data_IF_737833448959
#
_entry.id   IF_737833448959
#
_cell.length_a   1.000
_cell.length_b   1.000
_cell.length_c   1.000
_cell.angle_alpha   90.00
_cell.angle_beta   90.00
_cell.angle_gamma   90.00
#
_symmetry.space_group_name_H-M   'P 1'
#
loop_
_entity.id
_entity.type
_entity.pdbx_description
1 polymer ?
#
# COMPACT_ATOMS: atom_id res chain seq x y z
N UNK A 1 -3.56 1.31 11.41
CA UNK A 1 -3.72 2.36 12.21
C UNK A 1 -4.06 3.43 12.56
N UNK A 2 -5.26 3.65 12.50
CA UNK A 2 -6.61 4.05 13.59
C UNK A 2 -6.78 3.53 14.70
N UNK A 3 -6.18 2.75 14.64
CA UNK A 3 -6.32 1.52 16.61
C UNK A 3 -6.21 2.59 17.48
N UNK A 4 -4.72 2.58 17.38
CA UNK A 4 -3.96 3.74 18.49
C UNK A 4 -3.92 5.50 18.44
N UNK A 5 -4.19 5.60 17.62
CA UNK A 5 -4.71 7.21 17.65
C UNK A 5 -6.44 7.30 17.89
N UNK A 6 -6.99 6.34 17.95
CA UNK A 6 -8.89 6.27 18.77
C UNK A 6 -8.10 6.17 20.29
N UNK A 7 -7.56 5.60 20.68
CA UNK A 7 -7.26 5.19 22.31
C UNK A 7 -6.66 6.66 22.73
N UNK A 8 -5.87 6.87 21.85
CA UNK A 8 -5.49 8.13 22.13
C UNK A 8 -6.66 9.79 22.29
N UNK A 9 -7.71 9.85 21.45
CA UNK A 9 -8.84 10.17 21.36
C UNK A 9 -9.44 10.28 22.58
N UNK A 10 -9.76 8.72 22.85
CA UNK A 10 -10.60 8.73 23.72
C UNK A 10 -10.12 9.24 25.27
N UNK A 11 -8.73 9.08 25.61
CA UNK A 11 -8.07 9.31 26.45
C UNK A 11 -7.85 10.74 27.07
N UNK A 12 -7.68 11.29 25.87
CA UNK A 12 -7.81 12.66 25.57
C UNK A 12 -8.35 13.43 25.91
N UNK A 13 -9.64 12.80 25.59
CA UNK A 13 -11.26 13.72 25.77
C UNK A 13 -11.62 13.12 26.88
N UNK A 14 -11.18 11.72 27.60
CA UNK A 14 -11.44 11.82 29.39
C UNK A 14 -10.45 12.65 30.39
N UNK A 15 -9.61 13.28 29.84
CA UNK A 15 -8.59 14.26 30.51
C UNK A 15 -9.12 15.45 30.07
N UNK A 16 -9.75 16.33 29.29
CA UNK A 16 -10.53 17.49 29.10
C UNK A 16 -11.82 17.26 29.96
N UNK A 17 -12.50 15.96 30.36
CA UNK A 17 -13.68 16.16 30.89
C UNK A 17 -12.99 16.33 32.19
N UNK A 18 -12.07 16.04 32.74
CA UNK A 18 -11.82 16.16 34.18
C UNK A 18 -11.59 17.42 34.29
N UNK A 19 -11.00 18.10 33.53
CA UNK A 19 -10.68 19.69 33.85
C UNK A 19 -11.89 20.54 34.01
N UNK A 20 -12.95 20.30 33.25
CA UNK A 20 -13.72 20.85 32.63
C UNK A 20 -15.08 20.66 33.52
N UNK A 21 -15.62 21.88 34.13
CA UNK A 21 -16.48 22.15 35.54
C UNK A 21 -18.04 22.29 34.74
N UNK A 22 -18.43 22.80 33.74
CA UNK A 22 -19.27 22.60 32.66
C UNK A 22 -20.10 21.64 32.19
N UNK A 23 -21.04 21.45 32.48
CA UNK A 23 -21.77 20.28 32.33
C UNK A 23 -22.05 19.84 30.86
N UNK A 24 -22.18 21.03 30.37
CA UNK A 24 -22.54 20.57 28.81
C UNK A 24 -21.34 20.49 27.93
N UNK A 25 -19.71 20.87 28.43
CA UNK A 25 -18.63 20.34 28.02
C UNK A 25 -18.24 19.23 28.56
N UNK A 26 -18.67 18.64 29.38
CA UNK A 26 -18.86 17.36 30.13
C UNK A 26 -19.39 16.44 28.82
N UNK A 27 -20.91 16.96 28.84
CA UNK A 27 -21.37 15.80 28.13
C UNK A 27 -20.93 15.46 26.53
N UNK A 28 -20.55 16.70 26.00
CA UNK A 28 -19.93 16.87 24.90
C UNK A 28 -18.79 16.21 24.62
N UNK A 29 -17.78 16.17 25.58
CA UNK A 29 -16.68 15.60 25.84
C UNK A 29 -16.50 13.47 25.89
N UNK A 30 -17.87 13.36 26.90
CA UNK A 30 -18.24 11.99 27.17
C UNK A 30 -18.83 11.20 25.39
N UNK A 31 -19.25 12.08 24.68
CA UNK A 31 -19.83 11.92 23.67
C UNK A 31 -18.41 11.88 22.65
N UNK A 32 -17.46 12.67 22.81
CA UNK A 32 -16.57 11.95 22.28
C UNK A 32 -15.74 10.70 22.78
N UNK A 33 -15.51 10.80 24.24
CA UNK A 33 -15.11 9.09 24.01
C UNK A 33 -15.76 8.12 23.92
N UNK A 34 -16.74 8.13 23.67
CA UNK A 34 -17.58 6.92 23.26
C UNK A 34 -17.49 6.51 22.30
N UNK A 35 -17.26 7.83 21.18
CA UNK A 35 -16.97 7.45 19.39
C UNK A 35 -15.78 7.06 19.55
N UNK A 36 -15.00 7.67 20.40
CA UNK A 36 -13.68 6.99 20.12
C UNK A 36 -13.11 5.60 20.78
N UNK A 37 -13.56 5.49 21.48
CA UNK A 37 -13.46 3.88 22.28
C UNK A 37 -14.29 3.23 21.41
N UNK A 38 -15.34 3.32 20.46
CA UNK A 38 -16.28 2.85 19.85
C UNK A 38 -15.83 2.26 18.36
N UNK A 39 -14.68 3.13 17.54
CA UNK A 39 -13.57 3.03 16.17
C UNK A 39 -12.69 1.93 17.19
N UNK A 40 -11.46 2.03 18.57
CA UNK A 40 -11.07 1.57 18.70
C UNK A 40 -11.42 -0.35 18.84
N UNK A 41 -12.71 0.20 19.32
CA UNK A 41 -13.81 -1.68 19.47
C UNK A 41 -13.37 -2.29 18.99
N UNK A 42 -14.05 -0.86 17.21
CA UNK A 42 -14.40 -2.24 15.55
C UNK A 42 -13.24 -2.18 15.29
N UNK A 43 -12.27 -1.50 15.30
CA UNK A 43 -10.73 -1.60 14.85
C UNK A 43 -10.11 -3.18 15.33
N UNK A 44 -9.88 -2.68 16.40
CA UNK A 44 -9.54 -3.86 17.57
C UNK A 44 -9.95 -5.61 16.85
N UNK A 45 -11.15 -5.85 17.02
CA UNK A 45 -11.88 -6.89 17.04
C UNK A 45 -11.86 -7.07 15.33
N UNK A 46 -11.98 -6.40 14.48
CA UNK A 46 -11.44 -6.50 12.85
C UNK A 46 -9.75 -6.68 13.05
N UNK A 47 -9.08 -6.28 13.03
CA UNK A 47 -7.29 -6.47 13.47
C UNK A 47 -7.32 -8.02 13.53
N UNK A 48 -7.99 -8.78 14.95
CA UNK A 48 -8.07 -9.38 15.70
C UNK A 48 -8.37 -10.66 14.53
N UNK A 49 -9.21 -10.58 13.62
CA UNK A 49 -9.85 -11.50 12.56
C UNK A 49 -9.09 -11.63 11.54
N UNK A 50 -8.26 -10.90 11.55
CA UNK A 50 -7.22 -10.78 10.04
C UNK A 50 -5.98 -11.80 10.16
N UNK A 51 -5.27 -11.02 11.69
CA UNK A 51 -3.96 -11.72 12.25
C UNK A 51 -4.50 -13.39 13.12
N UNK A 52 -5.61 -13.95 13.00
CA UNK A 52 -5.56 -14.99 14.26
C UNK A 52 -6.28 -16.00 12.85
N UNK A 53 -5.34 -17.34 13.16
CA UNK A 53 -5.98 -18.01 12.06
C UNK A 53 -7.13 -18.54 12.49
N UNK A 54 -7.78 -19.44 11.27
CA UNK A 54 -9.49 -20.14 11.39
C UNK A 54 -10.03 -20.87 12.38
N UNK A 55 -8.48 -21.41 12.75
CA UNK A 55 -8.94 -22.46 14.09
C UNK A 55 -9.34 -22.33 15.59
N UNK A 56 -8.37 -21.31 15.23
CA UNK A 56 -8.15 -20.51 17.02
C UNK A 56 -9.31 -19.00 17.06
N UNK A 57 -9.61 -18.87 15.82
CA UNK A 57 -10.23 -17.06 16.16
C UNK A 57 -11.77 -17.95 16.80
N UNK A 58 -12.09 -18.30 16.61
CA UNK A 58 -13.48 -18.60 17.68
C UNK A 58 -13.06 -18.55 19.72
N UNK A 59 -12.06 -19.07 19.78
CA UNK A 59 -11.14 -19.33 20.82
C UNK A 59 -10.82 -17.68 21.71
N UNK A 60 -9.91 -17.27 21.01
CA UNK A 60 -9.17 -16.26 20.90
C UNK A 60 -10.31 -14.85 21.19
N UNK A 61 -11.34 -14.89 20.17
CA UNK A 61 -12.47 -14.02 20.59
C UNK A 61 -13.19 -14.41 21.74
N UNK A 62 -13.46 -15.25 21.83
CA UNK A 62 -14.33 -15.51 23.13
C UNK A 62 -13.46 -15.27 24.52
N UNK A 63 -12.25 -15.15 24.32
CA UNK A 63 -11.07 -14.83 25.59
C UNK A 63 -11.49 -13.32 25.86
N UNK A 64 -10.94 -12.65 24.92
CA UNK A 64 -10.38 -11.11 24.56
C UNK A 64 -12.43 -10.43 25.07
N UNK A 65 -13.18 -11.31 24.43
CA UNK A 65 -14.57 -10.35 25.12
C UNK A 65 -14.75 -10.71 26.70
N UNK A 66 -14.23 -12.06 26.99
CA UNK A 66 -14.78 -12.11 28.48
C UNK A 66 -13.76 -11.30 29.24
N UNK A 67 -12.69 -11.11 29.15
CA UNK A 67 -11.57 -9.96 29.40
C UNK A 67 -12.26 -8.36 29.78
N UNK A 68 -12.76 -8.32 28.29
CA UNK A 68 -12.95 -7.46 28.50
C UNK A 68 -14.45 -6.61 29.07
N UNK A 69 -15.25 -7.66 29.19
CA UNK A 69 -16.15 -7.78 30.62
C UNK A 69 -16.14 -7.58 31.43
N UNK A 70 -14.82 -8.30 32.39
CA UNK A 70 -14.35 -8.27 33.20
C UNK A 70 -13.97 -7.39 33.61
N UNK A 71 -13.28 -6.56 32.94
CA UNK A 71 -12.54 -5.31 33.41
C UNK A 71 -13.93 -4.29 33.14
N UNK A 72 -14.55 -4.01 32.45
CA UNK A 72 -15.99 -3.39 32.66
C UNK A 72 -16.21 -2.80 33.96
N UNK A 73 -16.51 -4.34 34.42
CA UNK A 73 -17.50 -4.51 35.47
C UNK A 73 -16.36 -3.78 36.65
N UNK A 74 -14.74 -4.52 36.75
CA UNK A 74 -14.03 -4.44 38.02
C UNK A 74 -13.71 -2.65 37.97
N UNK A 75 -14.04 -1.95 36.69
CA UNK A 75 -13.25 -0.08 36.18
C UNK A 75 -14.94 0.07 36.87
N UNK A 76 -15.69 -0.44 36.89
CA UNK A 76 -16.94 -0.05 37.00
C UNK A 76 -17.53 0.31 38.73
N UNK A 77 -17.06 -0.96 39.25
CA UNK A 77 -17.26 -1.11 40.62
C UNK A 77 -15.90 -0.72 41.27
N UNK A 78 -14.81 -0.76 41.01
CA UNK A 78 -13.38 0.03 42.13
C UNK A 78 -14.01 1.56 41.84
N UNK A 79 -13.90 2.05 40.80
CA UNK A 79 -13.77 3.87 40.38
C UNK A 79 -14.33 4.67 41.61
N UNK A 80 -15.87 4.12 42.02
CA UNK A 80 -16.49 5.07 43.29
C UNK A 80 -15.57 4.94 44.39
N UNK A 81 -15.06 3.95 44.74
CA UNK A 81 -14.35 3.47 46.50
C UNK A 81 -13.38 4.17 45.47
N UNK A 82 -12.48 4.41 44.58
CA UNK A 82 -11.31 5.00 44.74
C UNK A 82 -11.16 6.22 44.08
N UNK A 83 -12.43 7.39 43.88
CA UNK A 83 -13.18 8.65 43.59
C UNK A 83 -13.55 9.22 44.57
N UNK A 84 -14.13 8.50 45.73
CA UNK A 84 -14.06 8.51 47.59
C UNK A 84 -13.48 8.64 48.32
N UNK A 85 -11.93 7.79 48.14
CA UNK A 85 -10.88 8.01 49.16
C UNK A 85 -10.07 8.89 48.92
N UNK A 86 -9.84 9.36 47.69
CA UNK A 86 -9.33 10.77 47.23
C UNK A 86 -10.26 11.74 47.47
N UNK A 87 -11.40 11.85 47.63
CA UNK A 87 -12.43 12.81 48.18
C UNK A 87 -11.99 14.56 47.50
N UNK A 88 -12.49 15.53 48.26
CA UNK A 88 -12.52 16.33 47.75
C UNK A 88 -11.87 17.75 48.48
N UNK A 89 -10.93 18.49 47.81
CA UNK A 89 -9.95 19.53 48.40
C UNK A 89 -10.05 21.08 47.42
N UNK A 90 -9.98 21.79 48.63
CA UNK A 90 -9.83 23.06 47.74
C UNK A 90 -8.56 23.03 47.76
N UNK A 91 -8.15 23.19 46.43
CA UNK A 91 -6.87 24.04 45.55
C UNK A 91 -6.81 25.31 46.05
N UNK A 92 -5.42 25.87 45.66
CA UNK A 92 -4.72 27.30 46.27
C UNK A 92 -5.22 28.57 45.22
N UNK A 93 -6.18 28.20 44.41
CA UNK A 93 -7.15 29.19 43.24
C UNK A 93 -8.13 28.72 42.66
N UNK A 94 -9.06 28.47 44.16
CA UNK A 94 -10.55 27.86 44.51
C UNK A 94 -11.12 27.22 43.27
N UNK A 95 -10.33 26.26 42.82
CA UNK A 95 -10.15 25.43 41.91
C UNK A 95 -10.85 23.52 43.03
N UNK A 96 -11.83 23.43 42.99
CA UNK A 96 -12.16 22.03 43.63
C UNK A 96 -11.84 21.34 43.24
N UNK A 97 -10.89 20.19 43.55
CA UNK A 97 -10.40 18.90 43.22
C UNK A 97 -10.72 18.17 43.49
N UNK A 98 -12.26 17.23 42.77
CA UNK A 98 -12.80 16.45 43.37
C UNK A 98 -11.77 15.04 42.87
N UNK A 99 -12.04 14.08 43.52
CA UNK A 99 -11.82 12.77 43.46
C UNK A 99 -12.16 11.69 42.25
N UNK A 100 -13.09 12.80 41.46
CA UNK A 100 -13.60 12.03 40.12
C UNK A 100 -12.88 12.16 39.00
N UNK A 101 -12.84 14.06 39.23
CA UNK A 101 -11.78 14.20 38.24
C UNK A 101 -10.50 13.91 38.34
N UNK A 102 -9.73 13.62 39.34
CA UNK A 102 -8.98 12.89 39.45
C UNK A 102 -8.39 10.97 38.72
N UNK A 103 -9.19 10.44 39.09
CA UNK A 103 -9.67 9.30 38.38
C UNK A 103 -9.71 9.20 37.27
N UNK A 104 -10.43 10.26 36.78
CA UNK A 104 -11.32 10.68 35.25
C UNK A 104 -9.39 10.92 34.37
N UNK A 105 -8.58 11.95 35.53
CA UNK A 105 -7.58 12.50 34.58
C UNK A 105 -6.09 11.39 34.70
N UNK A 106 -6.22 9.99 35.78
CA UNK A 106 -5.46 8.99 35.35
C UNK A 106 -5.53 8.23 34.41
N UNK A 107 -7.27 7.90 34.64
CA UNK A 107 -7.19 7.01 33.45
C UNK A 107 -7.06 7.56 32.22
N UNK A 108 -7.08 8.79 31.62
CA UNK A 108 -6.88 9.58 30.65
C UNK A 108 -5.63 9.85 30.19
N UNK A 109 -4.76 9.79 30.97
CA UNK A 109 -3.66 9.48 31.37
C UNK A 109 -3.06 8.23 30.95
N UNK A 110 -3.25 7.14 31.55
CA UNK A 110 -2.97 5.81 31.18
C UNK A 110 -3.68 5.37 29.61
N UNK A 111 -4.95 5.74 29.42
CA UNK A 111 -5.18 6.04 27.91
C UNK A 111 -4.37 6.34 26.89
N UNK A 112 -3.85 7.53 26.88
CA UNK A 112 -3.21 8.48 25.94
C UNK A 112 -1.73 7.73 25.91
N UNK A 113 -1.09 7.26 27.18
CA UNK A 113 -0.01 5.97 27.20
C UNK A 113 0.11 4.64 26.45
N UNK A 114 -0.72 4.00 27.01
CA UNK A 114 -1.76 2.69 26.09
C UNK A 114 -1.82 3.25 24.44
N UNK A 115 -2.46 4.13 23.89
CA UNK A 115 -2.60 4.53 22.64
C UNK A 115 -1.44 4.76 21.85
N UNK A 116 -0.28 5.34 22.31
CA UNK A 116 0.65 5.52 22.03
C UNK A 116 1.61 4.40 21.94
N UNK A 117 1.54 3.41 22.77
CA UNK A 117 2.03 2.70 22.79
C UNK A 117 1.72 1.54 21.49
N UNK A 118 0.57 1.46 21.95
CA UNK A 118 -0.25 0.78 20.54
C UNK A 118 0.11 0.91 19.47
N UNK A 119 0.10 2.31 19.23
CA UNK A 119 0.36 3.11 17.78
C UNK A 119 1.87 2.45 17.45
N UNK A 120 2.64 2.64 18.29
CA UNK A 120 4.13 2.43 17.80
C UNK A 120 4.29 0.75 17.48
N UNK A 121 3.30 -0.03 18.60
CA UNK A 121 3.96 -1.78 18.46
C UNK A 121 3.02 -1.42 16.95
N UNK A 122 2.36 -1.02 16.42
CA UNK A 122 0.94 -1.57 15.36
C UNK A 122 1.15 -0.34 13.72
N UNK A 123 2.37 0.15 13.54
CA UNK A 123 2.97 1.26 13.16
C UNK A 123 3.85 0.31 11.94
N UNK A 124 3.48 -0.17 11.30
CA UNK A 124 4.16 -0.75 9.93
C UNK A 124 5.03 -0.15 9.33
N UNK A 125 4.75 1.37 9.20
CA UNK A 125 5.42 2.16 8.47
C UNK A 125 6.34 3.04 9.21
N UNK A 126 7.42 3.13 9.91
CA UNK A 126 7.70 4.49 10.64
C UNK A 126 8.24 5.68 9.58
N UNK A 127 7.48 6.85 9.68
CA UNK A 127 8.06 8.18 9.16
C UNK A 127 6.75 8.82 8.65
N UNK A 128 5.87 8.12 7.70
CA UNK A 128 4.88 8.29 7.35
C UNK A 128 3.68 9.04 8.34
N UNK A 129 3.55 10.56 8.60
CA UNK A 129 2.59 11.14 9.50
C UNK A 129 1.41 10.43 8.78
N UNK A 130 0.38 9.80 10.00
CA UNK A 130 -1.05 9.45 10.00
C UNK A 130 -1.74 10.49 9.15
N UNK A 131 -1.51 12.30 9.53
CA UNK A 131 -2.22 12.72 8.33
C UNK A 131 -2.40 12.88 7.33
N UNK A 132 -1.51 12.97 6.96
CA UNK A 132 -0.74 12.46 5.28
C UNK A 132 -1.79 10.96 4.29
N UNK A 133 -1.89 10.32 5.26
CA UNK A 133 -2.02 9.06 4.98
C UNK A 133 -3.83 8.82 4.65
N UNK A 134 -4.68 9.22 6.10
CA UNK A 134 -5.70 10.02 5.51
C UNK A 134 -6.24 10.89 5.10
N UNK A 135 -5.46 11.62 4.34
CA UNK A 135 -5.63 13.16 3.86
C UNK A 135 -5.92 12.73 2.49
N UNK A 136 -4.71 11.51 2.04
CA UNK A 136 -4.35 10.87 0.79
C UNK A 136 -5.57 9.86 0.61
N UNK A 137 -6.23 9.44 1.49
CA UNK A 137 -7.72 8.26 1.62
C UNK A 137 -8.66 9.24 1.09
N UNK A 138 -8.95 10.43 1.67
CA UNK A 138 -9.58 11.29 1.54
C UNK A 138 -9.76 11.78 0.52
N UNK A 139 -8.97 12.14 0.25
CA UNK A 139 -8.35 13.41 -1.08
C UNK A 139 -7.85 12.36 -2.34
N UNK A 140 -9.42 11.61 -2.95
CA UNK A 140 -8.60 11.32 -4.21
C UNK A 140 -8.00 11.96 -5.39
N UNK A 141 -6.97 11.99 -5.25
CA UNK A 141 -6.07 13.02 -5.85
C UNK A 141 -4.68 12.68 -5.79
N UNK A 142 -4.56 11.61 -6.61
CA UNK A 142 -2.62 11.56 -6.54
C UNK A 142 -1.77 12.39 -6.75
N UNK A 143 -0.95 12.79 -5.74
CA UNK A 143 0.13 13.87 -5.90
C UNK A 143 0.80 13.96 -7.08
N UNK A 144 0.92 14.40 -8.14
CA UNK A 144 1.22 14.22 -9.72
C UNK A 144 2.80 14.13 -8.82
N UNK A 145 3.67 13.01 -9.80
CA UNK A 145 4.81 12.76 -9.44
C UNK A 145 5.02 14.15 -9.83
N UNK A 146 6.91 14.45 -9.61
CA UNK A 146 7.38 15.95 -9.53
C UNK A 146 7.89 15.71 -11.30
N UNK A 147 7.69 14.95 -12.10
CA UNK A 147 8.16 14.85 -13.39
C UNK A 147 6.77 15.08 -14.11
N UNK A 148 7.09 15.53 -15.74
CA UNK A 148 6.53 15.93 -16.56
C UNK A 148 6.28 14.80 -18.14
N UNK A 149 6.98 13.82 -17.47
CA UNK A 149 6.59 12.76 -18.67
C UNK A 149 5.32 11.45 -17.76
N UNK A 150 5.00 10.35 -18.42
CA UNK A 150 4.52 9.43 -18.39
C UNK A 150 4.80 7.99 -17.88
N UNK A 151 4.96 7.41 -17.35
CA UNK A 151 5.39 5.93 -16.93
C UNK A 151 3.94 4.74 -16.80
N UNK A 152 4.66 4.10 -17.61
CA UNK A 152 3.44 2.90 -17.90
C UNK A 152 4.70 1.28 -17.91
N UNK A 153 3.85 0.62 -16.70
CA UNK A 153 4.64 -1.04 -16.37
C UNK A 153 3.37 -1.63 -17.37
N UNK A 154 3.91 -2.86 -18.42
CA UNK A 154 3.19 -3.92 -18.44
C UNK A 154 3.95 -5.29 -17.84
N UNK A 155 2.98 -5.70 -17.33
CA UNK A 155 3.08 -6.78 -16.45
C UNK A 155 2.34 -7.88 -16.53
N UNK A 156 2.69 -9.59 -15.85
CA UNK A 156 1.83 -10.89 -15.84
C UNK A 156 2.83 -11.78 -16.25
N UNK A 157 1.95 -12.96 -15.98
CA UNK A 157 3.00 -14.08 -16.22
C UNK A 157 4.14 -14.53 -17.95
N UNK A 158 4.46 -15.57 -17.65
CA UNK A 158 5.26 -15.98 -18.58
C UNK A 158 4.12 -16.09 -20.41
N UNK A 159 4.63 -16.22 -21.02
CA UNK A 159 3.88 -16.09 -22.19
C UNK A 159 2.59 -14.95 -22.36
N UNK A 160 2.71 -13.92 -21.68
CA UNK A 160 1.54 -13.81 -22.04
C UNK A 160 1.42 -12.31 -22.99
N UNK A 161 2.26 -12.24 -23.76
CA UNK A 161 2.69 -11.16 -24.99
C UNK A 161 3.21 -10.10 -24.44
N UNK A 162 3.61 -9.72 -23.57
CA UNK A 162 4.37 -8.41 -22.76
C UNK A 162 5.04 -7.74 -23.96
N UNK A 163 6.00 -8.53 -24.54
CA UNK A 163 6.88 -7.58 -25.97
C UNK A 163 5.90 -7.59 -26.52
N UNK A 164 5.23 -8.26 -27.20
CA UNK A 164 4.15 -7.81 -28.45
C UNK A 164 3.13 -6.49 -28.46
N UNK A 165 3.08 -6.37 -26.79
CA UNK A 165 1.76 -5.09 -26.40
C UNK A 165 2.45 -4.01 -26.53
N UNK A 166 3.93 -4.54 -25.93
CA UNK A 166 4.78 -3.35 -25.76
C UNK A 166 5.45 -2.95 -27.30
N UNK A 167 5.69 -3.57 -27.92
CA UNK A 167 6.40 -3.18 -29.15
C UNK A 167 4.89 -2.42 -29.96
N UNK A 168 3.99 -2.83 -30.09
CA UNK A 168 2.99 -2.17 -30.59
C UNK A 168 2.74 -0.97 -29.99
N UNK A 169 2.62 -0.40 -28.30
CA UNK A 169 2.08 0.55 -27.73
C UNK A 169 3.32 1.64 -28.32
N UNK A 170 4.79 1.29 -28.14
CA UNK A 170 5.63 2.15 -28.61
C UNK A 170 5.39 2.63 -29.89
N UNK A 171 4.84 1.59 -30.86
CA UNK A 171 4.84 2.18 -32.56
C UNK A 171 3.51 3.42 -32.32
N UNK A 172 2.39 3.15 -31.56
CA UNK A 172 1.55 3.87 -31.95
C UNK A 172 1.58 5.18 -30.76
N UNK A 173 2.29 5.48 -29.83
CA UNK A 173 3.14 6.46 -29.22
C UNK A 173 3.99 7.49 -29.99
N UNK A 174 5.09 6.38 -30.83
CA UNK A 174 5.56 7.46 -31.53
C UNK A 174 4.84 7.68 -32.64
N UNK A 175 4.22 7.59 -33.66
CA UNK A 175 3.05 7.94 -34.59
C UNK A 175 2.17 9.14 -34.28
N UNK A 176 1.89 9.10 -32.88
CA UNK A 176 1.61 10.51 -32.02
C UNK A 176 2.54 11.80 -31.78
N UNK A 177 3.74 11.48 -31.94
CA UNK A 177 4.64 12.11 -31.68
C UNK A 177 5.25 12.69 -30.42
N UNK A 178 5.07 11.49 -29.87
CA UNK A 178 5.61 11.14 -28.24
C UNK A 178 6.99 10.77 -28.19
N UNK A 179 8.25 11.10 -27.38
CA UNK A 179 9.20 10.67 -26.86
C UNK A 179 9.22 9.44 -26.61
N UNK A 180 9.21 8.17 -26.82
CA UNK A 180 9.34 7.29 -26.09
C UNK A 180 10.32 6.34 -25.76
N UNK A 181 10.19 6.20 -24.49
CA UNK A 181 11.12 5.31 -24.03
C UNK A 181 10.99 3.87 -23.82
N UNK A 182 11.12 2.96 -24.23
CA UNK A 182 11.15 1.56 -24.41
C UNK A 182 12.29 0.67 -23.18
N UNK A 183 12.07 0.15 -21.91
CA UNK A 183 12.80 -0.45 -21.56
C UNK A 183 12.44 -1.73 -20.86
N UNK A 184 13.03 -2.59 -19.89
CA UNK A 184 12.62 -3.56 -19.23
C UNK A 184 13.10 -3.55 -17.98
N UNK A 185 12.89 -4.87 -16.91
CA UNK A 185 13.36 -5.41 -15.94
C UNK A 185 13.57 -7.00 -15.85
N UNK A 186 14.43 -7.12 -15.42
CA UNK A 186 15.53 -6.64 -15.14
C UNK A 186 16.21 -6.55 -16.62
N UNK A 187 17.57 -5.45 -15.78
CA UNK A 187 18.67 -5.92 -17.35
C UNK A 187 18.59 -4.65 -18.80
N UNK A 188 18.15 -3.49 -18.01
CA UNK A 188 18.36 -2.55 -19.15
C UNK A 188 19.53 -1.60 -19.19
N UNK A 189 20.35 -1.87 -17.89
CA UNK A 189 21.34 -1.14 -17.72
C UNK A 189 22.66 -2.16 -18.28
N UNK A 190 24.30 -1.68 -18.35
CA UNK A 190 25.17 -2.61 -18.22
C UNK A 190 25.06 -3.34 -16.89
N UNK A 191 25.11 -2.72 -16.30
CA UNK A 191 25.19 -3.33 -14.49
C UNK A 191 23.98 -4.43 -14.22
N UNK A 192 22.59 -4.25 -14.53
CA UNK A 192 21.45 -4.38 -14.94
C UNK A 192 21.97 -6.19 -15.74
N UNK A 193 22.29 -5.86 -16.65
CA UNK A 193 22.38 -6.88 -17.39
C UNK A 193 23.70 -7.93 -16.93
N UNK A 194 24.69 -7.70 -16.20
CA UNK A 194 25.39 -8.53 -15.09
C UNK A 194 24.37 -9.22 -13.74
N UNK A 195 23.55 -8.16 -13.34
CA UNK A 195 22.49 -9.14 -12.69
C UNK A 195 21.32 -9.62 -13.13
N UNK A 196 20.99 -9.04 -14.25
CA UNK A 196 20.15 -10.41 -15.01
C UNK A 196 20.75 -11.58 -15.16
N UNK A 197 21.90 -11.70 -16.04
CA UNK A 197 22.51 -13.20 -15.84
C UNK A 197 22.78 -13.95 -15.01
N UNK A 198 23.02 -13.40 -13.44
CA UNK A 198 23.20 -14.07 -12.39
C UNK A 198 21.78 -14.61 -12.42
N UNK A 199 20.27 -13.85 -11.91
CA UNK A 199 19.43 -14.09 -11.59
C UNK A 199 18.69 -14.95 -12.68
N UNK A 200 19.05 -15.16 -14.19
CA UNK A 200 18.06 -16.25 -14.98
C UNK A 200 19.14 -17.20 -15.04
N UNK A 201 20.26 -17.58 -14.56
CA UNK A 201 21.21 -18.71 -15.02
C UNK A 201 20.85 -20.03 -14.02
N UNK A 202 19.81 -20.89 -15.07
CA UNK A 202 19.32 -22.50 -14.68
C UNK A 202 20.38 -22.67 -13.50
N UNK A 203 21.51 -22.86 -13.57
CA UNK A 203 22.55 -23.43 -12.36
C UNK A 203 22.69 -22.36 -10.89
N UNK A 204 22.13 -21.50 -10.74
CA UNK A 204 22.61 -19.91 -10.21
C UNK A 204 21.77 -20.72 -8.82
N UNK A 205 21.97 -21.11 -7.82
CA UNK A 205 21.52 -21.18 -6.49
C UNK A 205 21.46 -19.94 -5.66
N UNK A 206 19.80 -19.25 -5.44
CA UNK A 206 19.33 -17.90 -4.83
C UNK A 206 19.19 -18.21 -3.62
N UNK A 207 18.64 -17.68 -2.09
CA UNK A 207 18.52 -18.02 -1.71
C UNK A 207 17.10 -16.24 -1.78
N UNK A 208 15.50 -17.09 -1.47
CA UNK A 208 14.58 -16.04 -1.97
C UNK A 208 14.71 -14.49 -1.51
N UNK A 209 15.39 -14.24 -0.38
CA UNK A 209 16.06 -12.93 -0.36
C UNK A 209 17.12 -12.09 -1.17
N UNK A 210 18.17 -13.23 -1.30
CA UNK A 210 19.43 -12.46 -2.10
C UNK A 210 18.58 -12.21 -3.65
N UNK A 211 17.79 -13.38 -4.21
CA UNK A 211 17.00 -13.10 -5.52
C UNK A 211 15.99 -11.11 -4.82
N UNK A 212 15.52 -11.12 -4.04
CA UNK A 212 14.38 -9.93 -3.77
C UNK A 212 15.52 -8.99 -3.83
N UNK A 213 16.64 -9.14 -3.05
CA UNK A 213 17.61 -7.90 -3.27
C UNK A 213 18.35 -7.77 -4.68
N UNK A 214 18.79 -8.68 -5.36
CA UNK A 214 19.65 -8.68 -6.51
C UNK A 214 18.44 -7.65 -7.49
N UNK A 215 16.89 -8.37 -7.71
CA UNK A 215 15.89 -7.42 -8.50
C UNK A 215 15.97 -5.73 -8.16
N UNK A 216 15.93 -5.29 -6.66
CA UNK A 216 15.94 -4.25 -6.22
C UNK A 216 17.29 -3.69 -6.74
N UNK A 217 18.40 -3.78 -6.51
CA UNK A 217 19.76 -3.28 -6.84
C UNK A 217 19.58 -3.02 -8.58
N UNK A 218 19.20 -4.10 -9.72
CA UNK A 218 18.72 -4.22 -10.75
C UNK A 218 18.32 -2.51 -11.33
N UNK A 219 16.73 -1.88 -10.71
CA UNK A 219 16.23 -1.56 -10.55
C UNK A 219 16.26 -0.47 -9.98
N UNK A 220 17.43 -0.08 -9.05
CA UNK A 220 17.38 1.40 -8.41
C UNK A 220 18.45 1.57 -9.38
N UNK A 221 19.24 1.11 -10.02
CA UNK A 221 20.72 1.43 -11.03
C UNK A 221 19.27 1.92 -12.05
N UNK A 222 18.49 0.98 -12.48
CA UNK A 222 17.61 1.12 -13.91
C UNK A 222 17.11 2.66 -13.68
N UNK A 223 15.92 2.94 -12.50
CA UNK A 223 15.56 4.03 -12.28
C UNK A 223 16.59 5.17 -12.25
N UNK A 224 17.61 4.95 -11.92
CA UNK A 224 18.59 6.37 -11.63
C UNK A 224 19.56 6.79 -13.38
N UNK A 225 19.40 5.69 -13.87
CA UNK A 225 20.34 5.92 -15.23
C UNK A 225 18.96 6.21 -16.70
N UNK A 226 17.90 5.57 -16.74
CA UNK A 226 16.85 5.18 -17.43
C UNK A 226 16.09 5.97 -17.46
N UNK A 227 14.85 5.44 -16.36
CA UNK A 227 13.87 6.05 -16.16
C UNK A 227 13.60 7.49 -15.34
N UNK A 228 13.95 7.60 -14.22
CA UNK A 228 13.74 8.81 -14.00
C UNK A 228 14.60 10.39 -14.98
N UNK A 229 15.54 10.12 -15.83
CA UNK A 229 16.12 10.83 -16.70
C UNK A 229 14.95 10.92 -17.72
N UNK A 230 13.96 10.16 -18.35
CA UNK A 230 13.37 10.10 -19.25
C UNK A 230 12.11 10.44 -18.81
N UNK A 231 11.64 10.33 -17.89
CA UNK A 231 10.21 11.35 -17.17
C UNK A 231 10.11 12.73 -16.73
N UNK A 232 11.77 12.92 -16.47
CA UNK A 232 12.33 14.41 -16.14
C UNK A 232 11.89 15.15 -17.35
N UNK A 233 12.64 14.70 -18.50
CA UNK A 233 12.47 15.19 -20.12
C UNK A 233 11.28 15.79 -20.50
N UNK A 234 10.07 15.01 -19.92
CA UNK A 234 8.47 14.62 -20.37
C UNK A 234 8.61 13.33 -22.16
N UNK A 235 9.16 12.33 -21.61
CA UNK A 235 9.45 11.30 -22.66
C UNK A 235 8.07 10.25 -21.37
N UNK A 236 7.33 9.56 -22.59
CA UNK A 236 6.75 8.56 -22.41
C UNK A 236 7.52 7.17 -22.09
N UNK A 237 7.59 6.71 -20.74
CA UNK A 237 8.64 5.23 -20.39
C UNK A 237 7.21 3.82 -20.20
N UNK A 238 7.78 3.22 -21.26
CA UNK A 238 7.40 1.59 -21.15
C UNK A 238 8.22 0.59 -20.73
N UNK A 239 8.05 0.34 -19.75
CA UNK A 239 8.69 -0.78 -18.88
C UNK A 239 7.93 -2.63 -19.37
N UNK A 240 8.94 -2.94 -19.53
CA UNK A 240 8.21 -4.51 -19.57
C UNK A 240 8.60 -5.00 -17.95
N UNK A 241 7.79 -5.11 -17.19
CA UNK A 241 7.98 -5.25 -15.64
C UNK A 241 8.21 -4.48 -14.82
N UNK A 242 8.38 -3.97 -13.63
CA UNK A 242 8.53 -3.16 -13.00
C UNK A 242 8.46 -4.02 -11.26
N UNK A 243 8.12 -2.92 -9.96
CA UNK A 243 8.03 -3.17 -8.86
C UNK A 243 6.61 -4.15 -8.49
N UNK A 244 5.55 -4.23 -9.30
CA UNK A 244 4.59 -4.99 -9.25
C UNK A 244 5.37 -6.79 -9.39
N UNK A 245 6.17 -6.85 -10.79
CA UNK A 245 6.51 -8.28 -10.78
C UNK A 245 7.93 -8.50 -9.68
N UNK A 246 8.02 -7.42 -8.87
CA UNK A 246 8.76 -8.29 -7.58
C UNK A 246 7.48 -8.97 -6.18
N UNK A 247 6.80 -7.83 -6.45
CA UNK A 247 5.49 -7.99 -5.34
C UNK A 247 4.88 -9.96 -5.29
N UNK A 248 4.70 -9.74 -7.00
CA UNK A 248 4.17 -11.26 -7.22
C UNK A 248 5.26 -12.11 -7.67
N UNK A 249 6.46 -12.23 -7.89
CA UNK A 249 7.90 -13.62 -8.04
C UNK A 249 8.10 -13.22 -6.42
N UNK A 250 8.34 -12.48 -6.04
CA UNK A 250 9.46 -12.96 -4.87
C UNK A 250 8.80 -12.63 -3.17
N UNK A 251 7.27 -11.66 -3.57
CA UNK A 251 6.22 -11.87 -2.62
C UNK A 251 5.41 -13.43 -2.19
N UNK A 252 4.60 -13.53 -3.30
CA UNK A 252 3.48 -14.26 -3.11
C UNK A 252 4.34 -15.76 -3.90
N UNK A 253 5.35 -15.94 -4.99
CA UNK A 253 6.06 -16.95 -5.26
C UNK A 253 6.69 -17.37 -4.67
N UNK A 254 7.96 -16.89 -3.96
CA UNK A 254 8.66 -16.95 -2.92
C UNK A 254 8.29 -17.47 -1.78
N UNK A 255 7.25 -16.56 -1.14
CA UNK A 255 6.65 -16.41 -0.02
C UNK A 255 7.05 -15.54 1.02
N UNK A 256 7.81 -14.70 0.54
CA UNK A 256 8.09 -13.54 1.07
C UNK A 256 6.75 -12.58 1.41
N UNK A 257 7.17 -11.96 3.11
CA UNK A 257 6.12 -11.04 3.17
C UNK A 257 6.29 -10.13 2.12
N UNK A 258 5.14 -9.75 1.56
CA UNK A 258 4.61 -8.65 0.15
C UNK A 258 5.28 -7.48 1.00
N UNK A 259 5.05 -6.60 2.37
CA UNK A 259 5.20 -5.57 3.14
C UNK A 259 6.90 -5.23 2.92
N UNK A 260 7.92 -6.55 2.93
CA UNK A 260 8.96 -6.16 3.46
C UNK A 260 9.59 -5.99 1.80
N UNK A 261 9.02 -6.87 0.62
CA UNK A 261 9.35 -6.60 -0.59
C UNK A 261 9.03 -5.53 -1.25
N UNK A 262 7.78 -4.89 -0.98
CA UNK A 262 7.21 -3.63 -1.42
C UNK A 262 8.11 -2.16 -0.21
N UNK A 263 8.70 -2.91 0.53
CA UNK A 263 9.43 -1.75 1.26
C UNK A 263 10.61 -1.67 0.64
N UNK A 264 11.31 -2.83 0.60
CA UNK A 264 13.08 -2.70 -0.66
C UNK A 264 12.84 -2.31 -1.56
N UNK A 265 11.33 -2.10 -2.38
CA UNK A 265 11.26 -1.66 -3.99
C UNK A 265 10.90 -0.50 -3.67
N UNK A 266 10.08 0.12 -2.59
CA UNK A 266 9.74 1.52 -2.66
C UNK A 266 11.44 2.44 -2.23
N UNK A 267 12.90 1.53 -1.54
CA UNK A 267 13.27 2.25 -0.99
C UNK A 267 14.49 2.20 -2.38
N UNK A 268 14.56 1.31 -2.99
CA UNK A 268 15.07 1.39 -4.42
C UNK A 268 14.66 2.49 -5.21
N UNK A 269 13.27 2.52 -5.18
CA UNK A 269 12.57 3.49 -6.51
C UNK A 269 12.91 4.58 -5.86
N UNK A 270 12.91 4.96 -4.61
CA UNK A 270 12.82 6.42 -4.05
C UNK A 270 11.07 6.65 -4.50
N UNK A 271 10.10 5.73 -4.24
CA UNK A 271 8.87 6.02 -4.19
C UNK A 271 8.49 5.98 -5.64
N UNK A 272 9.32 5.97 -6.45
CA UNK A 272 8.89 6.05 -8.06
C UNK A 272 7.93 5.09 -8.43
N UNK A 273 6.70 5.24 -8.52
CA UNK A 273 5.54 4.23 -9.30
C UNK A 273 5.32 4.75 -10.95
N UNK A 274 4.92 3.74 -11.47
CA UNK A 274 4.10 3.99 -12.84
C UNK A 274 2.75 4.79 -12.69
N UNK A 275 2.14 5.82 -13.25
CA UNK A 275 1.08 6.25 -14.06
C UNK A 275 0.07 5.04 -14.13
N UNK A 276 0.19 3.88 -15.12
CA UNK A 276 -0.54 3.10 -15.43
C UNK A 276 0.41 1.47 -15.00
N UNK A 277 -0.43 0.60 -14.65
CA UNK A 277 0.15 -0.64 -15.16
C UNK A 277 -1.15 -1.41 -15.87
N UNK A 278 -0.55 -2.46 -17.05
CA UNK A 278 -0.60 -2.72 -17.52
C UNK A 278 -1.10 -4.63 -17.53
N UNK A 279 -1.87 -5.13 -16.54
CA UNK A 279 -1.73 -6.08 -16.38
C UNK A 279 -2.52 -7.30 -17.35
N UNK A 280 -1.84 -8.21 -18.47
CA UNK A 280 -2.04 -9.28 -19.23
C UNK A 280 -2.18 -10.44 -18.05
N UNK A 281 -3.16 -10.80 -17.90
CA UNK A 281 -3.66 -11.61 -17.11
C UNK A 281 -3.53 -13.09 -17.83
N UNK A 282 -2.56 -14.16 -17.39
CA UNK A 282 -3.17 -15.44 -18.42
C UNK A 282 -3.28 -16.97 -17.78
N UNK A 283 -3.52 -17.67 -17.52
CA UNK A 283 -3.70 -19.20 -17.02
C UNK A 283 -2.14 -19.56 -17.07
N UNK A 284 -1.67 -19.50 -15.60
CA UNK A 284 -0.10 -20.31 -16.33
C UNK A 284 0.15 -21.32 -17.29
N UNK A 285 -1.01 -22.23 -16.95
CA UNK A 285 -0.78 -23.70 -17.92
C UNK A 285 -0.51 -23.18 -19.79
N UNK A 286 -1.87 -22.31 -19.87
CA UNK A 286 -1.77 -21.71 -20.98
C UNK A 286 -0.14 -20.95 -21.19
N UNK A 287 -0.13 -20.21 -20.47
CA UNK A 287 1.76 -18.64 -20.43
C UNK A 287 2.59 -19.84 -20.57
N UNK A 288 3.09 -20.74 -19.75
CA UNK A 288 3.92 -21.52 -19.82
C UNK A 288 3.98 -22.10 -21.17
N UNK A 289 3.06 -23.04 -21.54
CA UNK A 289 3.07 -23.25 -22.90
C UNK A 289 3.47 -23.24 -24.22
N UNK A 290 3.59 -21.35 -23.93
CA UNK A 290 3.66 -20.56 -24.78
C UNK A 290 5.30 -19.99 -24.28
N UNK A 291 5.77 -20.29 -23.75
CA UNK A 291 6.77 -19.87 -23.10
C UNK A 291 8.27 -20.92 -23.85
N UNK A 292 9.74 -20.78 -23.71
CA UNK A 292 10.50 -20.96 -24.85
C UNK A 292 10.80 -22.83 -24.98
N UNK A 293 11.70 -23.47 -25.24
CA UNK A 293 11.92 -24.74 -25.28
C UNK A 293 13.04 -24.85 -23.92
N UNK A 294 14.11 -23.72 -23.62
CA UNK A 294 15.06 -23.47 -22.57
C UNK A 294 14.21 -22.48 -21.95
N UNK A 295 14.04 -23.28 -20.66
CA UNK A 295 13.27 -22.18 -19.22
C UNK A 295 14.56 -21.76 -18.86
N UNK A 296 14.03 -20.60 -18.46
CA UNK A 296 15.18 -19.45 -17.08
C UNK A 296 14.50 -20.03 -16.13
N UNK A 297 15.47 -19.77 -15.40
CA UNK A 297 15.66 -20.38 -13.45
C UNK A 297 14.04 -20.17 -13.11
N UNK A 298 13.29 -19.38 -13.55
CA UNK A 298 12.37 -18.54 -12.90
C UNK A 298 11.15 -19.31 -14.02
N UNK A 299 11.38 -19.59 -14.99
CA UNK A 299 10.33 -20.11 -15.99
C UNK A 299 10.34 -21.87 -15.80
N UNK A 300 12.04 -22.51 -15.15
CA UNK A 300 11.68 -23.73 -14.40
C UNK A 300 10.90 -24.11 -13.26
N UNK A 301 10.04 -23.10 -12.57
CA UNK A 301 9.53 -23.25 -11.01
C UNK A 301 8.62 -24.03 -11.62
N UNK A 302 7.89 -24.58 -10.49
CA UNK A 302 6.37 -25.38 -10.28
C UNK A 302 5.16 -24.45 -10.77
N UNK A 303 4.37 -25.37 -11.46
CA UNK A 303 3.09 -24.74 -11.96
C UNK A 303 2.48 -24.11 -10.81
N UNK A 304 2.07 -24.24 -9.43
CA UNK A 304 2.15 -23.82 -8.02
C UNK A 304 2.89 -22.86 -7.94
N UNK A 305 3.93 -22.47 -8.08
CA UNK A 305 4.76 -21.28 -8.19
C UNK A 305 3.92 -20.22 -8.76
N UNK A 306 3.83 -20.04 -9.90
CA UNK A 306 3.31 -19.73 -10.99
C UNK A 306 1.70 -19.26 -10.92
N UNK A 307 0.94 -20.04 -10.27
CA UNK A 307 -0.66 -19.84 -9.59
C UNK A 307 -0.25 -18.86 -8.94
N UNK A 308 0.48 -18.80 -7.69
CA UNK A 308 0.36 -18.06 -6.41
C UNK A 308 1.24 -16.36 -7.33
N UNK A 309 2.39 -16.55 -8.34
CA UNK A 309 2.35 -14.70 -8.93
C UNK A 309 1.40 -14.64 -9.84
N UNK A 310 0.33 -15.61 -10.46
CA UNK A 310 -0.64 -14.80 -10.89
C UNK A 310 -1.71 -14.46 -10.07
N UNK A 311 -2.15 -14.63 -8.96
CA UNK A 311 -2.77 -13.84 -7.51
C UNK A 311 -2.57 -13.47 -7.17
N UNK A 312 -1.13 -13.12 -6.95
CA UNK A 312 -0.44 -11.99 -6.57
C UNK A 312 -0.84 -10.95 -7.25
N UNK A 313 -0.36 -10.96 -8.27
CA UNK A 313 -0.88 -9.76 -9.69
C UNK A 313 -2.36 -9.46 -9.40
N UNK A 314 -3.12 -10.20 -9.21
CA UNK A 314 -4.47 -9.99 -9.34
C UNK A 314 -5.19 -9.44 -8.07
N UNK A 315 -4.37 -9.87 -6.47
CA UNK A 315 -4.62 -9.01 -5.30
C UNK A 315 -4.08 -8.17 -5.39
N UNK A 316 -3.11 -7.37 -6.39
CA UNK A 316 -2.40 -6.01 -6.13
C UNK A 316 -3.15 -5.44 -7.00
N UNK A 317 -4.00 -5.95 -8.65
CA UNK A 317 -5.17 -5.17 -9.05
C UNK A 317 -6.16 -4.53 -8.73
N UNK A 318 -6.61 -5.40 -7.41
CA UNK A 318 -7.89 -5.45 -7.06
C UNK A 318 -7.75 -4.50 -5.85
N UNK A 319 -6.45 -4.20 -4.99
CA UNK A 319 -6.36 -3.23 -4.17
C UNK A 319 -6.00 -1.93 -4.87
N UNK A 320 -5.73 -1.91 -5.97
CA UNK A 320 -5.68 -0.53 -6.71
C UNK A 320 -5.89 -0.34 -8.27
N UNK A 321 -7.64 -0.30 -8.37
CA UNK A 321 -7.82 0.14 -9.66
C UNK A 321 -7.87 0.68 -10.10
N UNK A 322 -7.60 2.36 -9.85
CA UNK A 322 -7.31 3.40 -10.73
C UNK A 322 -6.33 3.16 -11.35
N UNK A 323 -5.22 2.21 -11.03
CA UNK A 323 -3.57 2.33 -11.31
C UNK A 323 -3.50 1.28 -12.30
N UNK A 324 -4.29 0.48 -12.53
CA UNK A 324 -4.62 -0.97 -13.16
C UNK A 324 -5.48 -1.20 -14.69
N UNK A 325 -4.67 -1.72 -15.29
CA UNK A 325 -6.04 -1.90 -16.37
C UNK A 325 -5.80 -3.69 -16.60
N UNK A 326 -6.49 -4.48 -15.79
CA UNK A 326 -6.58 -5.96 -15.92
C UNK A 326 -6.59 -6.45 -17.20
N UNK A 327 -6.07 -6.91 -18.63
CA UNK A 327 -6.63 -7.42 -19.82
C UNK A 327 -6.26 -8.99 -19.64
N UNK A 328 -7.38 -9.93 -19.80
CA UNK A 328 -7.37 -11.30 -20.23
C UNK A 328 -6.34 -11.09 -21.59
N UNK A 329 -5.31 -12.09 -21.57
CA UNK A 329 -4.02 -12.17 -22.24
C UNK A 329 -4.33 -13.38 -23.18
N UNK A 330 -5.44 -13.86 -23.32
CA UNK A 330 -6.62 -15.11 -24.21
C UNK A 330 -6.99 -14.25 -25.45
N UNK A 331 -7.22 -13.00 -25.46
CA UNK A 331 -7.98 -12.25 -26.75
C UNK A 331 -6.94 -12.64 -27.88
N UNK A 332 -7.17 -12.18 -28.79
CA UNK A 332 -6.27 -11.64 -30.18
C UNK A 332 -5.56 -10.30 -29.80
N UNK A 333 -4.35 -10.47 -30.38
CA UNK A 333 -3.53 -9.16 -29.76
C UNK A 333 -3.93 -7.71 -30.39
N UNK A 334 -4.85 -7.88 -30.99
CA UNK A 334 -5.45 -6.85 -31.50
C UNK A 334 -6.42 -5.75 -30.67
N UNK A 335 -6.99 -6.83 -30.32
CA UNK A 335 -8.31 -6.32 -29.14
C UNK A 335 -7.48 -5.98 -27.80
N UNK A 336 -6.81 -6.75 -27.39
CA UNK A 336 -6.12 -6.63 -25.91
C UNK A 336 -4.88 -5.48 -26.07
N UNK A 337 -4.64 -4.87 -27.35
CA UNK A 337 -3.76 -3.78 -28.16
C UNK A 337 -4.97 -2.09 -27.67
N UNK A 338 -6.30 -2.35 -28.15
CA UNK A 338 -7.24 -1.22 -28.56
C UNK A 338 -7.49 -1.55 -26.78
N UNK A 339 -7.59 -2.13 -26.23
CA UNK A 339 -7.84 -1.67 -24.37
C UNK A 339 -6.63 -0.97 -23.84
N UNK A 340 -5.56 -1.58 -23.96
CA UNK A 340 -4.41 -0.68 -23.69
C UNK A 340 -4.22 0.64 -24.26
N UNK A 341 -4.55 1.32 -25.62
CA UNK A 341 -4.37 2.09 -26.05
C UNK A 341 -5.44 2.94 -25.72
N UNK A 342 -6.93 2.60 -25.55
CA UNK A 342 -7.88 3.53 -24.92
C UNK A 342 -7.49 4.20 -23.62
N UNK A 343 -7.20 3.14 -22.55
CA UNK A 343 -6.82 3.60 -21.18
C UNK A 343 -5.38 4.41 -21.27
N UNK A 344 -3.98 4.42 -22.14
CA UNK A 344 -2.79 4.72 -22.58
C UNK A 344 -3.34 6.40 -22.67
N UNK A 345 -4.63 6.41 -23.63
CA UNK A 345 -4.54 7.65 -24.38
C UNK A 345 -5.28 8.59 -23.07
N UNK A 346 -6.55 8.48 -21.79
CA UNK A 346 -6.45 8.75 -20.97
C UNK A 346 -5.26 9.21 -20.00
N UNK A 347 -4.42 9.12 -19.69
CA UNK A 347 -3.49 10.01 -19.32
C UNK A 347 -2.73 11.32 -19.92
N UNK A 348 -3.22 11.64 -21.07
CA UNK A 348 -2.71 12.67 -21.95
C UNK A 348 -3.76 13.32 -22.05
N UNK A 349 -3.55 15.00 -21.68
CA UNK A 349 -4.33 15.84 -22.11
C UNK A 349 -5.10 15.94 -23.40
N UNK A 350 -6.28 16.03 -23.55
CA UNK A 350 -7.05 15.86 -24.90
C UNK A 350 -6.49 17.32 -25.41
N UNK A 351 -6.25 16.82 -27.53
CA UNK A 351 -5.55 18.17 -28.24
C UNK A 351 -6.00 19.10 -28.18
N UNK A 352 -5.55 19.66 -27.84
CA UNK A 352 -6.04 21.39 -28.04
C UNK A 352 -6.23 21.39 -29.10
N UNK A 353 -7.27 21.83 -29.51
CA UNK A 353 -7.98 22.18 -31.17
C UNK A 353 -7.39 23.31 -31.25
N UNK A 354 -6.79 22.98 -32.70
CA UNK A 354 -5.97 23.99 -33.78
C UNK A 354 -7.00 25.12 -33.71
N UNK A 355 -6.76 26.31 -32.97
CA UNK A 355 -7.76 27.67 -33.43
C UNK A 355 -6.65 27.94 -34.47
N UNK A 356 -7.31 27.46 -35.70
CA UNK A 356 -7.25 28.26 -36.89
C UNK A 356 -6.98 29.97 -37.21
N UNK A 357 -5.59 30.02 -36.93
CA UNK A 357 -4.91 31.78 -37.05
C UNK A 357 -5.43 31.91 -38.80
N UNK A 358 -6.82 32.41 -39.12
CA UNK A 358 -7.28 32.59 -40.10
C UNK A 358 -6.17 34.17 -40.18
N UNK A 359 -5.19 34.31 -40.51
CA UNK A 359 -4.11 35.69 -41.42
C UNK A 359 -5.68 36.49 -42.23
N UNK A 360 -6.06 37.73 -41.88
CA UNK A 360 -6.50 38.54 -42.93
C UNK A 360 -5.83 39.33 -43.85
N UNK A 361 -5.95 38.64 -45.02
CA UNK A 361 -5.53 39.32 -46.40
C UNK A 361 -5.46 40.54 -46.74
#
# INVERSE_FOLDING_TARGET
RVFGPSIVGAGASLIFMSLVPNLFLAAVATVLVGAFAGVAYVVGITLLGLEVDDELRGRTFGLVQSLMRIDLLLVTAVTPFVAGAIGTREGPVGLSINGVSVVLFVGGVLGVVVGIVSFREMDDRPGVALRTDLARRLRRTPARPTYTGTFVALEGGEGAGKSTQLRLLEAWLLERGHEVVVTREPGATATGASIRALLLDPTTTLAPRAEAMLYAADRAQHVAQVVRPALERGAVVVTDRYVDSSLAYQGAGRELAVEEVARLSRWATDGLRPDLVVLLDIDPVVGLGRAGQEPDRIEAESLAFHCRVRDGFVALAESDPDRYLVVPAVQEVELVQEAIRRRVAELFPAPVPSQGVSVPS
#
